data_IF_125126430082
#
_entry.id   IF_125126430082
#
_cell.length_a   1.000
_cell.length_b   1.000
_cell.length_c   1.000
_cell.angle_alpha   90.00
_cell.angle_beta   90.00
_cell.angle_gamma   90.00
#
_symmetry.space_group_name_H-M   'P 1'
#
loop_
_entity.id
_entity.type
_entity.pdbx_description
1 polymer ?
#
# COMPACT_ATOMS: atom_id res chain seq x y z
N UNK A 1 38.55 38.17 13.37
CA UNK A 1 39.47 38.79 12.44
C UNK A 1 38.39 39.15 11.35
N UNK A 2 38.37 40.23 10.78
CA UNK A 2 37.81 40.71 9.20
C UNK A 2 37.60 39.57 8.18
N UNK A 3 36.42 39.37 7.54
CA UNK A 3 36.66 38.54 6.62
C UNK A 3 36.50 39.13 5.05
N UNK A 4 37.20 39.68 4.23
CA UNK A 4 36.84 39.74 2.74
C UNK A 4 37.33 38.87 1.80
N UNK A 5 36.24 38.66 1.02
CA UNK A 5 36.70 38.05 -0.19
C UNK A 5 35.67 38.10 -1.31
N UNK A 6 36.11 37.71 -2.17
CA UNK A 6 35.00 37.79 -3.86
C UNK A 6 35.37 36.66 -4.25
N UNK A 7 34.18 35.88 -4.46
CA UNK A 7 34.00 34.59 -5.30
C UNK A 7 33.35 34.78 -6.46
N UNK A 8 34.21 34.49 -7.59
CA UNK A 8 33.12 34.39 -9.29
C UNK A 8 33.68 33.24 -9.86
N UNK A 9 32.28 32.67 -10.00
CA UNK A 9 32.12 31.14 -10.59
C UNK A 9 31.33 31.09 -11.69
N UNK A 10 32.24 30.16 -12.40
CA UNK A 10 31.27 29.75 -13.62
C UNK A 10 31.64 28.02 -13.57
N UNK A 11 30.73 27.79 -14.00
CA UNK A 11 30.55 26.01 -13.88
C UNK A 11 29.29 25.32 -14.96
N UNK A 12 29.97 24.34 -15.70
CA UNK A 12 28.87 23.79 -16.42
C UNK A 12 28.74 22.38 -15.55
N UNK A 13 29.18 22.04 -14.71
CA UNK A 13 29.45 20.69 -13.29
C UNK A 13 28.65 21.08 -12.26
N UNK A 14 27.59 20.54 -11.90
CA UNK A 14 27.07 20.79 -10.53
C UNK A 14 27.63 19.58 -10.12
N UNK A 15 28.00 18.63 -10.54
CA UNK A 15 28.17 17.26 -9.73
C UNK A 15 28.44 17.38 -8.39
N UNK A 16 29.29 18.43 -7.57
CA UNK A 16 29.84 18.71 -6.17
C UNK A 16 28.63 19.18 -5.12
N UNK A 17 27.36 19.22 -5.84
CA UNK A 17 25.81 19.65 -4.82
C UNK A 17 25.86 18.32 -4.08
N UNK A 18 25.90 16.92 -4.58
CA UNK A 18 25.56 15.72 -4.01
C UNK A 18 26.39 15.65 -3.09
N UNK A 19 27.82 16.40 -2.96
CA UNK A 19 28.49 16.14 -1.58
C UNK A 19 28.09 16.68 -0.29
N UNK A 20 26.82 17.51 -0.94
CA UNK A 20 26.38 18.40 0.66
C UNK A 20 24.96 17.91 0.55
N UNK A 21 24.36 17.27 -0.82
CA UNK A 21 23.01 17.07 -0.53
C UNK A 21 23.04 15.37 -0.82
N UNK A 22 22.92 14.49 -0.28
CA UNK A 22 23.40 13.23 -0.87
C UNK A 22 22.08 12.49 -1.16
N UNK A 23 20.96 12.98 -1.12
CA UNK A 23 19.63 12.65 -1.78
C UNK A 23 19.57 12.76 -3.77
N UNK A 24 20.45 13.72 -4.12
CA UNK A 24 20.58 14.33 -4.98
C UNK A 24 21.88 13.91 -6.01
N UNK A 25 21.39 12.77 -6.88
CA UNK A 25 22.24 11.65 -7.54
C UNK A 25 22.77 11.93 -8.82
N UNK A 26 21.91 13.46 -9.45
CA UNK A 26 23.10 13.84 -11.01
C UNK A 26 22.54 15.02 -10.92
N UNK A 27 23.51 16.17 -11.01
CA UNK A 27 23.06 17.14 -10.89
C UNK A 27 24.05 18.09 -12.37
N UNK A 28 23.51 18.70 -12.80
CA UNK A 28 24.21 18.91 -14.76
C UNK A 28 23.44 20.48 -14.47
N UNK A 29 24.31 21.60 -15.41
CA UNK A 29 23.93 23.07 -15.55
C UNK A 29 24.70 23.69 -15.73
N UNK A 30 24.16 25.43 -15.88
CA UNK A 30 25.26 26.71 -15.95
C UNK A 30 24.87 27.37 -14.62
N UNK A 31 26.28 27.68 -13.40
CA UNK A 31 26.23 28.39 -12.56
C UNK A 31 26.84 29.33 -12.99
N UNK A 32 26.11 30.30 -12.69
CA UNK A 32 27.47 31.48 -12.57
C UNK A 32 26.79 32.35 -11.31
N UNK A 33 27.90 32.51 -10.61
CA UNK A 33 27.87 33.35 -9.08
C UNK A 33 29.06 34.50 -8.96
N UNK A 34 28.43 35.46 -8.42
CA UNK A 34 29.42 36.44 -7.97
C UNK A 34 28.94 37.17 -6.72
N UNK A 35 29.86 36.68 -6.07
CA UNK A 35 29.55 36.83 -4.32
C UNK A 35 30.54 37.44 -3.54
N UNK A 36 30.32 38.74 -3.01
CA UNK A 36 31.13 39.61 -2.06
C UNK A 36 31.00 38.92 -0.35
N UNK A 37 31.76 38.76 -0.03
CA UNK A 37 32.04 38.14 1.61
C UNK A 37 32.74 39.33 2.33
N UNK A 38 31.91 39.98 2.86
CA UNK A 38 32.16 40.29 3.73
C UNK A 38 32.48 40.06 5.47
N UNK A 39 32.85 41.29 6.48
CA UNK A 39 32.43 40.46 7.79
C UNK A 39 33.08 40.11 8.67
N UNK A 40 33.11 39.02 9.24
CA UNK A 40 33.48 38.40 10.33
C UNK A 40 33.75 37.44 10.09
N UNK A 41 34.73 36.15 11.02
CA UNK A 41 34.47 34.50 10.37
C UNK A 41 32.97 33.97 11.32
N UNK A 42 32.94 34.73 12.31
CA UNK A 42 31.30 34.22 13.02
C UNK A 42 30.39 34.91 12.17
N UNK A 43 30.30 35.67 11.72
CA UNK A 43 29.19 36.61 11.01
C UNK A 43 29.72 36.94 9.42
N UNK A 44 29.73 36.35 8.44
CA UNK A 44 29.88 36.88 7.34
C UNK A 44 28.71 37.11 6.68
N UNK A 45 29.11 38.31 5.65
CA UNK A 45 27.72 38.88 5.08
C UNK A 45 27.75 38.66 3.54
N UNK A 46 26.83 38.30 3.05
CA UNK A 46 27.28 37.50 1.51
C UNK A 46 26.14 38.62 0.92
N UNK A 47 27.04 39.00 -0.25
CA UNK A 47 25.99 39.58 -1.42
C UNK A 47 26.52 39.55 -2.47
N UNK A 48 25.68 39.54 -3.45
CA UNK A 48 25.54 39.16 -4.96
C UNK A 48 24.35 38.61 -5.79
N UNK A 49 24.94 38.02 -6.72
CA UNK A 49 24.28 37.44 -7.85
C UNK A 49 24.90 35.93 -7.82
N UNK A 50 23.62 35.06 -7.55
CA UNK A 50 23.80 33.75 -8.18
C UNK A 50 22.34 33.31 -9.11
N UNK A 51 23.08 32.95 -10.71
CA UNK A 51 22.31 32.64 -11.51
C UNK A 51 22.52 31.12 -12.20
N UNK A 52 21.62 29.92 -11.44
CA UNK A 52 21.25 28.93 -12.55
C UNK A 52 20.72 28.95 -13.96
N UNK A 53 21.22 28.21 -15.10
CA UNK A 53 20.29 28.01 -16.02
C UNK A 53 20.47 26.83 -16.61
N UNK A 54 19.77 25.81 -17.46
CA UNK A 54 19.24 25.20 -18.09
C UNK A 54 20.08 23.57 -16.86
N UNK A 55 19.51 23.93 -15.33
CA UNK A 55 19.88 23.16 -14.82
C UNK A 55 19.28 21.07 -14.51
N UNK A 56 19.53 20.51 -14.44
CA UNK A 56 18.86 18.79 -14.07
C UNK A 56 19.39 18.45 -12.99
N UNK A 57 17.91 18.40 -12.25
CA UNK A 57 18.09 17.55 -11.28
C UNK A 57 17.42 16.81 -10.99
N UNK A 58 18.02 14.92 -10.55
CA UNK A 58 17.67 13.62 -10.29
C UNK A 58 17.42 13.53 -9.03
N UNK A 59 16.40 13.44 -8.26
CA UNK A 59 16.26 13.22 -7.13
C UNK A 59 15.49 11.49 -6.48
N UNK A 60 16.29 10.40 -6.22
CA UNK A 60 15.96 9.28 -6.04
C UNK A 60 15.04 8.63 -5.19
N UNK A 61 15.03 9.11 -4.13
CA UNK A 61 13.75 8.76 -3.56
C UNK A 61 12.25 8.94 -3.60
N UNK A 62 12.41 9.75 -4.32
CA UNK A 62 10.83 10.06 -5.01
C UNK A 62 10.57 9.61 -6.89
N UNK A 63 11.48 9.47 -7.18
CA UNK A 63 12.16 9.56 -8.72
C UNK A 63 11.89 10.38 -9.42
N UNK A 64 12.10 11.71 -9.27
CA UNK A 64 11.49 13.17 -9.66
C UNK A 64 13.16 13.77 -10.20
N UNK A 65 12.53 14.33 -11.41
CA UNK A 65 13.53 14.57 -12.66
C UNK A 65 13.10 15.84 -12.62
N UNK A 66 13.97 16.82 -12.43
CA UNK A 66 13.50 18.14 -12.59
C UNK A 66 14.73 18.49 -13.77
N UNK A 67 14.14 19.44 -14.87
CA UNK A 67 14.40 19.71 -16.32
C UNK A 67 14.34 21.14 -16.72
N UNK A 68 15.36 21.70 -17.79
CA UNK A 68 15.36 23.16 -17.77
C UNK A 68 15.08 24.16 -16.49
N UNK A 69 15.68 23.59 -15.48
CA UNK A 69 16.13 24.73 -14.21
C UNK A 69 16.58 26.09 -14.13
N UNK A 70 15.67 26.91 -13.95
CA UNK A 70 16.55 28.14 -13.79
C UNK A 70 16.03 28.73 -12.47
N UNK A 71 17.30 29.20 -12.16
CA UNK A 71 17.01 29.70 -10.53
C UNK A 71 18.03 30.97 -11.00
N UNK A 72 17.70 32.08 -10.00
CA UNK A 72 18.14 33.71 -9.96
C UNK A 72 17.98 34.14 -8.44
N UNK A 73 19.24 34.32 -7.62
CA UNK A 73 19.48 34.55 -5.94
C UNK A 73 20.41 35.56 -6.00
N UNK A 74 19.18 37.11 -5.74
CA UNK A 74 20.08 38.24 -5.00
C UNK A 74 19.98 38.30 -3.78
N UNK A 75 21.68 38.14 -3.37
CA UNK A 75 21.77 37.77 -1.82
C UNK A 75 22.03 39.42 -1.49
N UNK A 76 21.65 39.98 -0.60
CA UNK A 76 21.97 41.30 0.54
C UNK A 76 23.08 40.74 1.36
N UNK A 77 23.41 41.74 2.42
CA UNK A 77 23.69 41.55 3.80
C UNK A 77 23.08 41.30 4.43
N UNK A 78 21.54 41.32 4.82
CA UNK A 78 20.92 40.42 5.78
C UNK A 78 19.71 39.47 5.23
N UNK A 79 19.75 39.12 3.86
CA UNK A 79 19.39 38.54 3.04
C UNK A 79 19.14 37.45 1.98
N UNK A 80 18.52 37.18 1.45
CA UNK A 80 17.91 36.39 -0.29
C UNK A 80 17.05 36.58 -0.44
N UNK A 81 16.84 37.07 -2.05
CA UNK A 81 15.74 37.26 -2.81
C UNK A 81 15.63 36.51 -3.56
N UNK A 82 14.57 34.94 -3.96
CA UNK A 82 15.00 34.03 -5.19
C UNK A 82 13.74 34.46 -5.92
N UNK A 83 13.88 33.77 -7.64
CA UNK A 83 13.00 32.96 -7.91
C UNK A 83 13.63 31.81 -8.89
N UNK A 84 12.26 31.04 -9.22
CA UNK A 84 13.35 29.79 -9.49
C UNK A 84 12.09 29.03 -10.67
N UNK A 85 12.39 28.72 -11.75
CA UNK A 85 11.36 27.36 -12.50
C UNK A 85 11.90 26.45 -13.22
N UNK A 86 11.29 25.25 -12.87
CA UNK A 86 11.50 23.71 -13.62
C UNK A 86 10.21 23.34 -14.09
N UNK A 87 10.58 22.03 -15.07
CA UNK A 87 10.24 21.03 -15.79
C UNK A 87 10.31 19.99 -14.84
N UNK A 88 8.98 19.57 -14.76
CA UNK A 88 8.60 18.36 -13.65
C UNK A 88 8.29 17.44 -14.78
N UNK A 89 8.67 16.51 -15.49
CA UNK A 89 7.65 15.47 -16.36
C UNK A 89 7.43 16.57 -17.10
N UNK A 90 5.69 16.11 -17.38
CA UNK A 90 5.47 17.09 -18.31
C UNK A 90 4.39 18.85 -17.71
N UNK A 91 5.09 19.03 -16.51
CA UNK A 91 4.47 19.86 -15.85
C UNK A 91 5.72 21.15 -15.76
N UNK A 92 5.12 22.08 -15.35
CA UNK A 92 6.32 23.08 -14.89
C UNK A 92 5.57 23.40 -13.50
N UNK A 93 6.49 24.17 -12.31
CA UNK A 93 6.98 24.46 -11.07
C UNK A 93 7.44 25.90 -11.35
N UNK A 94 7.45 26.63 -10.69
CA UNK A 94 7.97 27.96 -9.97
C UNK A 94 7.90 28.67 -8.91
N UNK A 95 9.41 28.47 -8.13
CA UNK A 95 9.31 29.21 -6.71
C UNK A 95 9.86 30.39 -6.35
N UNK A 96 9.29 30.60 -6.02
CA UNK A 96 10.39 32.21 -5.75
C UNK A 96 9.92 32.26 -3.97
N UNK A 97 10.91 33.29 -2.98
CA UNK A 97 10.74 33.67 -2.05
C UNK A 97 11.68 34.82 -1.39
N UNK A 98 11.63 35.28 -0.33
CA UNK A 98 12.30 36.65 0.36
C UNK A 98 12.33 36.02 1.57
N UNK A 99 13.50 35.82 2.27
CA UNK A 99 14.51 35.47 3.64
C UNK A 99 15.23 36.53 4.09
N UNK A 100 15.19 36.26 5.21
CA UNK A 100 16.41 37.70 5.90
C UNK A 100 16.92 36.65 6.81
N UNK A 101 17.87 37.01 7.27
CA UNK A 101 19.10 36.69 8.45
C UNK A 101 18.74 36.81 9.60
N UNK A 102 18.07 36.73 10.51
CA UNK A 102 18.20 37.28 12.11
C UNK A 102 18.85 36.22 13.23
N UNK A 103 20.09 36.24 13.75
CA UNK A 103 20.72 35.57 14.93
C UNK A 103 20.89 34.49 13.56
N UNK A 104 21.60 34.10 12.01
CA UNK A 104 22.31 33.31 11.34
C UNK A 104 20.69 32.54 11.06
N UNK A 105 19.70 33.16 11.80
CA UNK A 105 18.17 32.27 10.98
C UNK A 105 17.62 32.65 10.38
N UNK A 106 16.92 31.73 9.19
CA UNK A 106 16.19 32.19 8.29
C UNK A 106 15.11 33.06 8.51
N UNK A 107 14.14 33.72 8.18
CA UNK A 107 12.66 34.12 8.17
C UNK A 107 12.70 34.93 7.17
N UNK A 108 11.29 34.27 6.71
CA UNK A 108 10.21 35.15 5.89
C UNK A 108 9.64 34.02 4.97
N UNK A 109 8.82 34.14 3.79
CA UNK A 109 7.86 33.71 2.99
C UNK A 109 8.69 33.04 1.83
N UNK A 110 8.06 31.62 1.24
CA UNK A 110 8.23 31.14 0.07
C UNK A 110 6.96 30.80 -0.66
N UNK A 111 7.14 30.93 -1.66
CA UNK A 111 5.71 30.77 -2.73
C UNK A 111 6.26 29.36 -3.80
N UNK A 112 5.12 28.53 -3.57
CA UNK A 112 5.51 27.01 -4.77
C UNK A 112 4.18 27.27 -5.26
N UNK A 113 4.40 27.05 -6.80
CA UNK A 113 3.28 27.23 -7.57
C UNK A 113 3.80 26.23 -8.54
N UNK A 114 3.20 25.39 -8.80
CA UNK A 114 3.20 24.14 -10.06
C UNK A 114 1.31 23.80 -11.20
N UNK A 115 1.95 23.27 -11.91
CA UNK A 115 0.71 22.89 -12.91
C UNK A 115 1.16 21.26 -13.52
N UNK A 116 0.26 20.58 -13.19
CA UNK A 116 0.88 19.09 -13.64
C UNK A 116 1.57 18.18 -13.59
N UNK A 117 2.25 18.87 -12.27
CA UNK A 117 3.92 18.27 -12.27
C UNK A 117 3.81 16.27 -12.01
N UNK A 118 4.45 15.74 -12.85
CA UNK A 118 4.35 14.22 -12.59
C UNK A 118 5.17 14.46 -11.20
N UNK A 119 4.82 14.08 -10.02
CA UNK A 119 5.38 14.32 -8.86
C UNK A 119 5.81 12.84 -8.21
N UNK A 120 4.99 11.93 -9.05
CA UNK A 120 4.94 10.27 -8.58
C UNK A 120 5.18 9.35 -10.43
N UNK A 121 6.10 8.55 -10.53
CA UNK A 121 6.07 8.03 -11.90
C UNK A 121 6.65 6.72 -11.59
N UNK A 122 5.99 5.28 -11.10
CA UNK A 122 6.42 4.26 -10.61
C UNK A 122 5.44 2.93 -11.32
N UNK A 123 5.59 1.53 -11.61
CA UNK A 123 4.72 0.94 -11.84
C UNK A 123 3.54 0.97 -11.31
N UNK A 124 3.61 1.31 -10.04
CA UNK A 124 2.47 1.22 -8.78
C UNK A 124 1.69 2.27 -8.90
N UNK A 125 2.04 3.30 -9.23
CA UNK A 125 1.51 4.90 -8.80
C UNK A 125 1.83 5.64 -9.67
N UNK A 126 0.66 6.67 -10.33
CA UNK A 126 1.63 7.72 -11.21
C UNK A 126 0.44 8.84 -10.59
N UNK A 127 1.05 9.86 -10.61
CA UNK A 127 0.37 11.10 -9.77
C UNK A 127 0.73 12.21 -10.39
N UNK A 128 -0.29 13.12 -11.19
CA UNK A 128 -0.04 14.26 -11.42
C UNK A 128 -0.35 15.53 -10.36
N UNK A 129 -0.05 16.46 -9.91
CA UNK A 129 -0.15 17.39 -8.79
C UNK A 129 -0.16 18.58 -9.65
N UNK A 130 -0.56 19.71 -9.08
CA UNK A 130 -0.64 20.76 -9.07
C UNK A 130 -0.72 22.08 -7.65
N UNK A 131 0.29 22.05 -7.37
CA UNK A 131 0.34 22.81 -6.05
C UNK A 131 0.57 24.17 -6.28
N UNK A 132 -0.24 24.71 -5.27
CA UNK A 132 -0.19 26.29 -4.58
C UNK A 132 -0.07 26.06 -3.14
N UNK A 133 1.37 26.35 -2.57
CA UNK A 133 1.68 26.08 -1.58
C UNK A 133 2.67 27.57 -0.87
N UNK A 134 2.53 28.46 0.10
CA UNK A 134 2.93 29.22 1.12
C UNK A 134 3.72 28.37 2.38
N UNK A 135 4.68 28.74 2.18
CA UNK A 135 5.89 28.63 3.38
C UNK A 135 6.14 29.70 4.13
N UNK A 136 5.89 29.69 5.30
CA UNK A 136 6.25 30.68 6.39
C UNK A 136 7.75 30.18 7.10
N UNK A 137 8.72 30.40 7.04
CA UNK A 137 10.05 30.46 7.95
C UNK A 137 10.16 31.07 8.76
N UNK A 138 10.47 30.70 9.99
CA UNK A 138 10.39 31.47 11.19
C UNK A 138 11.75 30.52 12.06
N UNK A 139 13.14 30.82 11.89
CA UNK A 139 14.18 30.46 11.94
C UNK A 139 13.98 28.76 12.07
N UNK A 140 13.83 28.04 12.84
CA UNK A 140 13.85 26.34 12.73
C UNK A 140 12.07 25.83 12.57
N UNK A 141 11.14 26.63 12.53
CA UNK A 141 10.00 26.44 12.41
C UNK A 141 9.17 27.02 11.11
N UNK A 142 8.99 26.13 10.07
CA UNK A 142 8.52 25.89 9.03
C UNK A 142 6.82 25.96 9.09
N UNK A 143 6.12 26.42 8.59
CA UNK A 143 4.51 26.39 8.57
C UNK A 143 4.48 26.22 6.89
N UNK A 144 3.47 25.00 6.25
CA UNK A 144 3.21 24.87 4.82
C UNK A 144 2.00 25.07 4.82
N UNK A 145 1.50 26.17 4.52
CA UNK A 145 -0.14 25.82 4.21
C UNK A 145 -0.56 26.23 2.75
N UNK A 146 -1.53 25.96 2.09
CA UNK A 146 -2.27 26.04 0.40
C UNK A 146 -2.94 24.81 0.40
N UNK A 147 -2.97 24.82 -1.12
CA UNK A 147 -4.45 23.89 -1.53
C UNK A 147 -3.27 22.78 -2.26
N UNK A 148 -3.39 21.31 -2.90
CA UNK A 148 -2.59 20.63 -4.01
C UNK A 148 -4.02 19.80 -5.08
N UNK A 149 -4.02 20.66 -6.17
CA UNK A 149 -5.02 19.65 -7.17
C UNK A 149 -4.85 18.53 -7.90
N UNK A 150 -5.16 17.66 -8.00
CA UNK A 150 -4.29 16.31 -8.36
C UNK A 150 -5.32 16.14 -9.69
N UNK A 151 -5.20 16.21 -10.73
CA UNK A 151 -5.81 16.33 -11.90
C UNK A 151 -5.65 15.12 -12.87
N UNK A 152 -4.86 14.56 -11.98
CA UNK A 152 -4.62 12.76 -12.59
C UNK A 152 -4.07 11.95 -11.36
N UNK A 153 -4.60 10.64 -11.06
CA UNK A 153 -3.86 10.07 -10.28
C UNK A 153 -4.27 8.38 -11.04
N UNK A 154 -3.54 7.36 -11.32
CA UNK A 154 -3.50 6.08 -11.00
C UNK A 154 -2.81 5.24 -10.11
N UNK A 155 -3.52 4.82 -9.20
CA UNK A 155 -3.18 3.43 -7.98
C UNK A 155 -3.30 2.16 -9.17
N UNK A 156 -2.52 1.62 -8.57
CA UNK A 156 -2.54 0.49 -9.20
C UNK A 156 -1.56 -0.65 -7.76
N UNK A 157 -2.58 -1.73 -7.89
CA UNK A 157 -1.56 -2.86 -6.53
C UNK A 157 0.02 -2.53 -7.20
N UNK A 158 0.81 -2.91 -6.00
CA UNK A 158 1.68 -3.11 -5.77
C UNK A 158 1.82 -4.95 -5.86
N UNK A 159 3.09 -5.33 -7.22
CA UNK A 159 2.99 -7.01 -7.30
C UNK A 159 3.71 -7.73 -5.43
N UNK A 160 2.74 -8.24 -4.53
CA UNK A 160 2.89 -8.74 -3.47
C UNK A 160 4.34 -9.80 -3.34
N UNK A 161 4.25 -10.64 -4.54
CA UNK A 161 5.43 -12.00 -4.63
C UNK A 161 6.35 -11.94 -3.64
N UNK A 162 6.75 -11.81 -2.75
CA UNK A 162 7.76 -11.90 -1.73
C UNK A 162 8.02 -10.86 -0.98
N UNK A 163 6.46 -9.82 -0.61
CA UNK A 163 6.65 -8.84 0.20
C UNK A 163 6.60 -9.03 1.83
N UNK A 164 7.73 -9.84 2.50
CA UNK A 164 7.78 -9.87 4.04
C UNK A 164 7.39 -8.50 4.72
N UNK A 165 6.33 -8.51 5.59
CA UNK A 165 5.82 -7.83 6.25
C UNK A 165 6.95 -7.23 7.07
N UNK A 166 7.51 -5.41 7.06
CA UNK A 166 8.51 -5.11 8.03
C UNK A 166 7.47 -5.22 9.25
N UNK A 167 8.56 -5.94 10.44
CA UNK A 167 7.49 -6.10 11.77
C UNK A 167 7.86 -4.62 12.11
N UNK A 168 6.61 -4.01 13.07
CA UNK A 168 7.07 -2.69 13.85
C UNK A 168 7.99 -2.13 14.53
N UNK A 169 9.07 -3.39 14.40
CA UNK A 169 10.36 -3.03 15.51
C UNK A 169 11.48 -3.35 14.76
N UNK A 170 12.05 -2.43 13.32
CA UNK A 170 12.95 -2.78 12.82
C UNK A 170 13.13 -1.33 13.34
N UNK A 171 14.21 -0.89 14.06
CA UNK A 171 14.94 0.14 14.84
C UNK A 171 16.32 0.20 13.57
N UNK A 172 16.53 1.36 13.38
CA UNK A 172 17.71 1.76 12.68
C UNK A 172 18.95 1.82 13.66
N UNK A 173 19.44 0.62 14.00
CA UNK A 173 20.56 1.14 15.14
C UNK A 173 21.83 1.72 14.36
N UNK A 174 22.05 2.80 14.75
CA UNK A 174 23.17 3.51 14.34
C UNK A 174 23.03 4.58 14.36
N UNK A 175 22.22 5.29 14.56
CA UNK A 175 21.69 6.94 13.93
C UNK A 175 22.28 7.33 15.19
N UNK A 176 23.15 8.87 15.21
CA UNK A 176 23.26 9.59 15.96
C UNK A 176 22.44 10.23 16.71
N UNK A 177 22.01 10.05 17.59
CA UNK A 177 20.87 11.01 18.25
C UNK A 177 21.04 12.39 18.31
N UNK A 178 20.16 12.69 17.32
CA UNK A 178 20.28 14.20 16.95
C UNK A 178 19.94 15.21 18.16
N UNK A 179 20.45 15.98 18.69
CA UNK A 179 20.02 17.15 18.84
C UNK A 179 18.87 17.83 18.90
N UNK A 180 17.18 17.75 19.69
CA UNK A 180 16.03 17.86 18.72
C UNK A 180 16.23 19.57 19.18
N UNK A 181 17.19 20.16 20.01
CA UNK A 181 16.99 21.43 20.01
C UNK A 181 17.86 22.57 18.03
N UNK A 182 18.30 21.40 17.60
CA UNK A 182 18.29 21.34 16.26
C UNK A 182 17.74 20.99 14.99
N UNK A 183 16.85 20.49 15.49
CA UNK A 183 16.19 20.19 14.38
C UNK A 183 15.07 21.21 13.79
N UNK A 184 15.02 20.86 12.28
CA UNK A 184 13.50 21.97 11.51
C UNK A 184 12.49 21.32 12.45
N UNK A 185 11.29 21.87 12.93
CA UNK A 185 10.15 21.58 12.63
C UNK A 185 9.61 22.22 11.90
N UNK A 186 8.25 20.67 11.02
CA UNK A 186 7.65 21.19 9.53
C UNK A 186 6.46 21.14 10.51
N UNK A 187 5.18 22.20 10.24
CA UNK A 187 4.18 21.98 10.47
C UNK A 187 3.06 22.26 8.62
N UNK A 188 2.60 21.48 8.70
CA UNK A 188 1.72 21.23 7.29
C UNK A 188 -0.03 21.75 7.70
N UNK A 189 -0.73 22.26 6.76
CA UNK A 189 -1.68 22.35 6.87
C UNK A 189 -2.08 22.29 5.28
N UNK A 190 -2.63 21.03 4.59
CA UNK A 190 -2.33 21.11 3.06
C UNK A 190 -4.05 20.46 2.68
N UNK A 191 -4.96 21.51 1.93
CA UNK A 191 -5.83 21.05 1.07
C UNK A 191 -5.72 20.27 0.01
N UNK A 192 -5.69 18.88 -0.09
CA UNK A 192 -5.74 17.87 -1.11
C UNK A 192 -7.19 17.81 -1.79
N UNK A 193 -7.11 18.26 -3.12
CA UNK A 193 -8.44 18.14 -3.65
C UNK A 193 -8.26 17.07 -5.19
N UNK A 194 -8.96 15.97 -5.33
CA UNK A 194 -8.70 15.16 -6.55
C UNK A 194 -10.03 15.69 -7.46
N UNK A 195 -9.33 15.36 -8.80
CA UNK A 195 -9.77 15.47 -10.23
C UNK A 195 -10.29 14.12 -11.11
N UNK A 196 -11.16 14.66 -12.13
CA UNK A 196 -12.00 13.97 -12.58
C UNK A 196 -11.40 12.57 -13.41
N UNK A 197 -9.80 12.53 -13.50
CA UNK A 197 -8.95 11.52 -13.67
C UNK A 197 -8.29 10.73 -12.98
N UNK A 198 -8.83 10.63 -11.25
CA UNK A 198 -8.21 9.73 -10.10
C UNK A 198 -9.03 8.72 -9.87
N UNK A 199 -7.77 7.47 -10.50
CA UNK A 199 -8.68 6.20 -10.82
C UNK A 199 -7.90 4.95 -9.46
N UNK A 200 -8.26 4.43 -9.45
CA UNK A 200 -7.62 3.09 -8.30
C UNK A 200 -8.25 1.99 -8.61
N UNK A 201 -7.46 0.88 -8.61
CA UNK A 201 -7.55 -0.44 -9.30
C UNK A 201 -6.65 -0.95 -8.44
N UNK A 202 -7.38 -1.66 -6.78
CA UNK A 202 -6.34 -2.37 -5.95
C UNK A 202 -6.83 -2.92 -4.72
N UNK A 203 -6.70 -4.37 -4.96
CA UNK A 203 -7.16 -5.29 -3.56
C UNK A 203 -8.92 -5.52 -4.00
N UNK A 204 -8.79 -5.88 -5.53
CA UNK A 204 -10.20 -5.95 -6.20
C UNK A 204 -11.44 -4.99 -5.94
N UNK A 205 -10.73 -3.18 -5.57
CA UNK A 205 -11.59 -1.96 -5.65
C UNK A 205 -10.82 -1.89 -7.05
N UNK A 206 -12.02 -1.39 -8.03
CA UNK A 206 -11.82 -0.73 -9.38
C UNK A 206 -12.29 0.73 -9.75
N UNK A 207 -12.17 1.75 -9.37
CA UNK A 207 -13.16 2.96 -10.01
C UNK A 207 -12.31 4.12 -9.86
N UNK A 208 -13.21 5.04 -10.17
CA UNK A 208 -12.83 6.45 -9.83
C UNK A 208 -13.16 7.57 -8.44
N UNK A 209 -11.70 8.16 -8.30
CA UNK A 209 -12.06 8.66 -6.86
C UNK A 209 -12.18 10.24 -7.05
N UNK A 210 -13.20 10.87 -5.98
CA UNK A 210 -13.31 12.06 -6.30
C UNK A 210 -13.26 12.43 -4.73
N UNK A 211 -13.56 14.11 -4.08
CA UNK A 211 -13.57 14.61 -3.18
C UNK A 211 -12.31 15.23 -2.46
N UNK A 212 -12.21 15.89 -1.70
CA UNK A 212 -11.20 16.72 -0.98
C UNK A 212 -11.14 16.43 0.76
N UNK A 213 -10.03 16.23 1.10
CA UNK A 213 -9.10 16.53 2.47
C UNK A 213 -8.01 17.29 2.36
N UNK A 214 -8.40 17.98 3.75
CA UNK A 214 -7.44 18.78 4.29
C UNK A 214 -6.40 18.05 5.52
N UNK A 215 -5.45 17.74 5.28
CA UNK A 215 -4.18 16.92 5.80
C UNK A 215 -3.48 18.11 6.92
N UNK A 216 -3.57 17.72 7.90
CA UNK A 216 -2.27 18.38 9.02
C UNK A 216 -1.67 18.09 9.58
N UNK A 217 -0.29 18.07 9.48
CA UNK A 217 0.88 17.26 10.25
C UNK A 217 1.26 18.33 11.10
N UNK A 218 1.54 18.17 12.57
CA UNK A 218 2.20 18.69 13.53
C UNK A 218 3.25 18.35 14.04
N UNK A 219 4.17 18.51 15.44
CA UNK A 219 4.92 18.64 16.15
C UNK A 219 4.82 17.32 16.63
N UNK A 220 3.66 16.25 16.71
CA UNK A 220 3.23 14.78 16.71
C UNK A 220 3.41 14.02 15.86
N UNK A 221 3.69 12.94 16.34
CA UNK A 221 3.28 12.03 15.29
C UNK A 221 2.43 11.33 14.48
N UNK A 222 1.51 12.16 15.11
CA UNK A 222 0.02 11.44 14.62
C UNK A 222 -0.53 12.65 13.37
N UNK A 223 -0.31 12.61 12.31
CA UNK A 223 -0.80 13.33 10.84
C UNK A 223 -2.59 13.39 10.68
N UNK A 224 -3.27 14.46 11.18
CA UNK A 224 -4.59 14.09 10.95
C UNK A 224 -5.26 14.81 9.78
N UNK A 225 -6.76 14.59 9.59
CA UNK A 225 -7.42 14.90 8.38
C UNK A 225 -8.82 15.39 8.63
N UNK A 226 -9.24 16.30 7.81
CA UNK A 226 -10.46 16.49 7.38
C UNK A 226 -11.38 16.77 6.15
N UNK A 227 -12.59 16.08 6.04
CA UNK A 227 -13.06 16.07 4.54
C UNK A 227 -13.48 14.86 4.36
N UNK A 228 -13.37 14.32 3.55
CA UNK A 228 -14.09 13.10 2.80
C UNK A 228 -13.42 13.08 1.03
N UNK A 229 -13.74 11.93 1.21
CA UNK A 229 -13.01 11.01 -0.32
C UNK A 229 -14.25 10.29 -0.06
N UNK A 230 -14.40 10.06 -1.76
CA UNK A 230 -15.55 9.41 -2.15
C UNK A 230 -15.06 8.61 -3.09
N UNK A 231 -15.84 7.26 -3.90
CA UNK A 231 -15.48 6.55 -4.79
C UNK A 231 -16.97 6.59 -5.99
N UNK A 232 -16.69 7.81 -6.86
CA UNK A 232 -17.97 8.39 -7.49
C UNK A 232 -18.37 7.20 -8.35
N UNK A 233 -17.59 6.24 -8.99
CA UNK A 233 -18.29 5.08 -9.88
C UNK A 233 -17.14 3.86 -9.54
N UNK A 234 -17.17 2.78 -9.24
CA UNK A 234 -16.76 1.65 -9.16
C UNK A 234 -17.00 0.21 -8.83
N UNK A 235 -16.50 -0.84 -8.64
CA UNK A 235 -16.32 -2.25 -8.35
C UNK A 235 -15.75 -2.84 -7.84
N UNK A 236 -16.51 -3.17 -6.32
CA UNK A 236 -15.54 -4.40 -5.22
C UNK A 236 -15.48 -5.74 -6.24
N UNK A 237 -14.27 -6.08 -6.34
CA UNK A 237 -14.23 -7.75 -6.62
C UNK A 237 -13.86 -8.31 -5.39
N UNK A 238 -14.25 -9.22 -5.08
CA UNK A 238 -14.04 -10.36 -3.83
C UNK A 238 -14.79 -11.63 -4.39
N UNK A 239 -13.51 -12.83 -3.89
CA UNK A 239 -13.61 -14.06 -4.36
C UNK A 239 -14.59 -14.30 -5.40
N UNK A 240 -13.99 -13.95 -7.03
CA UNK A 240 -14.97 -13.80 -7.79
C UNK A 240 -16.07 -13.42 -7.99
N UNK A 241 -16.02 -12.58 -6.87
CA UNK A 241 -18.06 -11.57 -6.99
C UNK A 241 -17.49 -10.35 -7.45
N UNK A 242 -18.18 -9.50 -8.79
CA UNK A 242 -17.61 -7.83 -8.81
C UNK A 242 -19.65 -7.51 -8.48
N UNK A 243 -19.23 -7.03 -7.28
CA UNK A 243 -20.28 -5.85 -6.68
C UNK A 243 -20.27 -4.53 -7.11
N UNK A 244 -21.35 -3.96 -7.46
CA UNK A 244 -21.16 -2.22 -8.15
C UNK A 244 -21.08 -1.43 -7.13
N UNK A 245 -20.50 -0.56 -6.59
CA UNK A 245 -20.30 0.26 -5.37
C UNK A 245 -21.41 1.34 -5.83
N UNK A 246 -22.36 1.51 -5.09
CA UNK A 246 -23.53 2.54 -5.41
C UNK A 246 -23.03 3.68 -4.41
N UNK A 247 -22.54 3.44 -2.94
CA UNK A 247 -21.82 4.72 -2.09
C UNK A 247 -20.22 4.08 -1.70
N UNK A 248 -19.38 5.03 -2.03
CA UNK A 248 -17.79 4.52 -1.37
C UNK A 248 -17.65 6.23 -0.93
N UNK A 249 -17.60 6.25 0.75
CA UNK A 249 -16.82 7.17 1.28
C UNK A 249 -15.81 7.06 1.92
N UNK A 250 -15.45 7.99 2.21
CA UNK A 250 -13.93 7.64 3.38
C UNK A 250 -14.37 9.49 4.09
N UNK A 251 -14.86 8.96 5.54
CA UNK A 251 -14.89 10.07 6.09
C UNK A 251 -13.65 10.66 7.11
N UNK A 252 -13.24 11.95 7.14
CA UNK A 252 -12.17 12.61 8.38
C UNK A 252 -12.98 13.34 8.65
N UNK A 253 -12.82 13.00 10.17
CA UNK A 253 -12.89 14.27 11.44
C UNK A 253 -12.35 14.91 11.92
N UNK A 254 -11.54 14.61 11.75
CA UNK A 254 -10.19 15.29 12.46
C UNK A 254 -9.15 14.59 13.12
N UNK A 255 -9.46 13.33 13.06
CA UNK A 255 -8.82 11.98 13.74
C UNK A 255 -8.03 11.83 13.31
N UNK A 256 -6.66 10.67 13.01
CA UNK A 256 -5.91 10.03 12.58
C UNK A 256 -6.05 9.61 11.51
N UNK A 257 -4.91 10.34 10.15
CA UNK A 257 -5.53 10.13 8.62
C UNK A 257 -5.35 8.86 8.29
N UNK A 258 -5.04 7.72 8.82
CA UNK A 258 -4.79 5.94 8.89
C UNK A 258 -6.11 5.87 9.28
N UNK A 259 -7.06 5.99 9.76
CA UNK A 259 -7.92 5.62 10.68
C UNK A 259 -9.57 6.66 9.90
N UNK A 260 -9.97 6.55 9.12
CA UNK A 260 -11.04 7.66 8.64
C UNK A 260 -12.32 6.84 8.86
N UNK A 261 -13.17 7.34 9.21
CA UNK A 261 -14.46 6.25 8.81
C UNK A 261 -15.09 6.11 7.57
N UNK A 262 -15.63 5.11 7.73
CA UNK A 262 -15.93 3.98 6.38
C UNK A 262 -17.52 4.41 6.36
N UNK A 263 -18.45 4.78 5.16
CA UNK A 263 -19.49 4.17 4.69
C UNK A 263 -19.27 4.03 2.96
N UNK A 264 -19.73 2.49 2.98
CA UNK A 264 -19.03 1.73 2.02
C UNK A 264 -20.89 1.16 1.47
N UNK A 265 -21.57 1.23 0.51
CA UNK A 265 -22.62 0.31 0.03
C UNK A 265 -22.62 -0.17 -1.37
N UNK A 266 -22.54 -1.60 -1.66
CA UNK A 266 -22.10 -2.41 -2.63
C UNK A 266 -23.56 -3.04 -2.93
N UNK A 267 -23.56 -3.60 -4.39
CA UNK A 267 -24.49 -4.58 -4.47
C UNK A 267 -24.13 -5.10 -5.57
N UNK A 268 -25.11 -6.57 -5.63
CA UNK A 268 -25.29 -7.38 -6.58
C UNK A 268 -27.16 -7.32 -7.65
N UNK A 269 -27.15 -6.74 -8.34
CA UNK A 269 -28.30 -7.28 -8.93
C UNK A 269 -28.34 -8.56 -9.73
N UNK A 270 -28.92 -9.28 -9.30
CA UNK A 270 -29.98 -10.54 -9.71
C UNK A 270 -31.34 -10.74 -10.52
N UNK A 271 -31.73 -11.32 -11.13
CA UNK A 271 -33.47 -11.31 -11.64
C UNK A 271 -34.31 -10.71 -10.35
N UNK A 272 -34.62 -11.34 -9.79
CA UNK A 272 -35.39 -11.77 -8.71
C UNK A 272 -35.22 -10.96 -7.00
N UNK A 273 -34.15 -10.55 -6.93
CA UNK A 273 -32.95 -10.35 -6.01
C UNK A 273 -31.91 -9.49 -6.11
N UNK A 274 -32.25 -8.28 -5.21
CA UNK A 274 -30.96 -7.50 -5.29
C UNK A 274 -30.42 -7.74 -4.17
N UNK A 275 -28.84 -8.17 -3.74
CA UNK A 275 -28.29 -8.60 -2.45
C UNK A 275 -27.24 -7.45 -2.48
N UNK A 276 -26.69 -6.56 -1.31
CA UNK A 276 -25.29 -6.32 -0.96
C UNK A 276 -24.75 -6.03 0.77
N UNK A 277 -24.14 -5.12 0.44
CA UNK A 277 -23.37 -5.09 1.33
C UNK A 277 -23.02 -3.67 2.13
N UNK A 278 -23.18 -3.50 3.26
CA UNK A 278 -22.72 -2.07 4.07
C UNK A 278 -21.93 -2.46 4.44
N UNK A 279 -20.52 -1.65 4.55
CA UNK A 279 -19.40 -1.54 5.51
C UNK A 279 -19.71 -0.14 6.46
N UNK A 280 -19.39 -0.12 7.52
CA UNK A 280 -19.50 0.64 8.61
C UNK A 280 -18.93 1.06 9.48
N UNK A 281 -18.21 1.71 10.03
CA UNK A 281 -17.54 2.40 11.43
C UNK A 281 -16.12 3.04 10.98
N UNK A 282 -14.72 2.75 11.44
CA UNK A 282 -13.18 3.21 11.31
C UNK A 282 -12.86 2.11 10.58
N UNK A 283 -11.85 2.74 9.39
CA UNK A 283 -10.82 1.98 8.54
C UNK A 283 -10.20 0.27 9.27
N UNK A 284 -9.94 0.48 10.30
CA UNK A 284 -9.38 -0.16 11.45
C UNK A 284 -10.17 -0.98 12.08
N UNK A 285 -11.76 -1.03 12.28
CA UNK A 285 -12.66 -1.62 12.76
C UNK A 285 -14.04 -1.33 11.99
N UNK A 286 -13.62 -2.08 10.60
CA UNK A 286 -15.14 -1.71 9.91
C UNK A 286 -16.23 -2.94 9.94
N UNK A 287 -17.01 -2.47 10.13
CA UNK A 287 -18.56 -3.40 10.79
C UNK A 287 -19.34 -3.61 9.02
N UNK A 288 -19.19 -4.78 8.81
CA UNK A 288 -20.00 -5.34 7.48
C UNK A 288 -21.35 -5.86 8.08
N UNK A 289 -22.48 -4.98 6.64
CA UNK A 289 -24.10 -6.19 7.58
C UNK A 289 -24.49 -6.53 6.20
N UNK A 290 -24.92 -7.34 5.64
CA UNK A 290 -25.72 -7.62 4.84
C UNK A 290 -27.29 -7.23 4.53
N UNK A 291 -27.68 -7.32 3.30
CA UNK A 291 -29.04 -6.74 3.14
C UNK A 291 -29.75 -7.12 1.54
N UNK A 292 -30.51 -7.58 1.29
CA UNK A 292 -31.36 -8.03 0.03
C UNK A 292 -33.06 -7.15 0.13
N UNK A 293 -33.18 -7.14 -1.14
CA UNK A 293 -34.78 -6.18 -1.63
C UNK A 293 -34.74 -7.31 -2.76
N UNK A 294 -36.13 -8.46 -2.77
CA UNK A 294 -36.98 -8.17 -1.39
C UNK A 294 -36.19 -8.62 -0.14
N UNK A 295 -36.59 -8.79 1.31
CA UNK A 295 -35.91 -8.90 2.52
C UNK A 295 -35.68 -10.79 2.66
N UNK A 296 -34.70 -11.63 2.50
CA UNK A 296 -34.40 -12.71 2.95
C UNK A 296 -33.68 -13.01 4.15
N UNK A 297 -33.67 -14.17 4.56
CA UNK A 297 -32.56 -14.36 5.57
C UNK A 297 -30.88 -14.24 5.42
N UNK A 298 -30.54 -13.83 6.26
CA UNK A 298 -28.89 -13.23 6.39
C UNK A 298 -28.30 -14.76 5.52
N UNK A 299 -28.52 -15.91 6.17
CA UNK A 299 -27.78 -16.89 5.47
C UNK A 299 -28.02 -17.07 4.05
N UNK A 300 -28.88 -16.88 3.46
CA UNK A 300 -29.29 -16.76 1.86
C UNK A 300 -28.57 -15.79 1.11
N UNK A 301 -28.87 -14.73 1.91
CA UNK A 301 -27.89 -13.33 1.15
C UNK A 301 -26.55 -13.63 1.69
N UNK A 302 -25.94 -14.27 2.46
CA UNK A 302 -24.40 -14.79 2.78
C UNK A 302 -24.10 -15.37 1.40
N UNK A 303 -25.03 -16.65 1.11
CA UNK A 303 -24.84 -17.40 0.37
C UNK A 303 -24.95 -17.06 -1.43
N UNK A 304 -26.03 -16.08 -1.03
CA UNK A 304 -25.94 -15.39 -2.80
C UNK A 304 -24.73 -14.31 -3.07
N UNK A 305 -24.40 -13.97 -2.18
CA UNK A 305 -22.80 -12.86 -1.80
C UNK A 305 -21.53 -14.00 -2.05
N UNK A 306 -21.76 -14.80 -1.45
CA UNK A 306 -20.11 -15.97 -1.48
C UNK A 306 -20.34 -17.13 -1.99
N UNK A 307 -21.47 -17.65 -2.19
CA UNK A 307 -21.57 -19.08 -3.01
C UNK A 307 -22.28 -18.75 -4.33
N UNK A 308 -22.92 -17.47 -4.62
CA UNK A 308 -23.52 -17.25 -5.92
C UNK A 308 -24.11 -18.06 -6.69
N UNK A 309 -25.15 -19.09 -6.16
CA UNK A 309 -26.59 -19.11 -6.47
C UNK A 309 -27.42 -18.64 -6.76
N UNK A 310 -28.58 -19.26 -7.73
CA UNK A 310 -30.01 -18.92 -7.72
C UNK A 310 -30.49 -18.98 -6.50
N UNK A 311 -31.69 -18.81 -6.37
CA UNK A 311 -32.75 -18.30 -5.33
C UNK A 311 -33.42 -19.96 -4.71
N UNK A 312 -32.95 -20.81 -5.77
CA UNK A 312 -33.53 -21.88 -5.86
C UNK A 312 -32.37 -23.29 -5.53
N UNK A 313 -31.35 -22.71 -5.58
CA UNK A 313 -29.50 -23.01 -4.49
C UNK A 313 -30.04 -22.80 -3.17
N UNK A 314 -30.42 -21.42 -2.66
CA UNK A 314 -30.50 -21.24 -1.36
C UNK A 314 -31.99 -21.71 -0.59
N UNK A 315 -33.05 -22.47 -1.74
CA UNK A 315 -34.31 -22.68 -0.97
C UNK A 315 -34.63 -24.33 -1.29
N UNK A 316 -33.75 -25.32 -1.76
CA UNK A 316 -33.87 -26.82 -1.99
C UNK A 316 -33.34 -27.35 -0.66
N UNK A 317 -32.41 -26.68 0.03
CA UNK A 317 -31.82 -27.88 1.53
C UNK A 317 -30.60 -28.63 1.17
N UNK A 318 -30.42 -28.50 -0.02
CA UNK A 318 -29.36 -29.07 -0.66
C UNK A 318 -27.75 -28.08 -0.58
N UNK A 319 -27.63 -27.96 0.54
CA UNK A 319 -26.85 -27.00 1.09
C UNK A 319 -25.07 -28.40 1.20
N UNK A 320 -25.27 -29.63 1.53
CA UNK A 320 -24.49 -30.47 1.50
C UNK A 320 -23.89 -30.99 0.08
N UNK A 321 -24.30 -31.16 -1.02
CA UNK A 321 -24.06 -31.83 -2.10
C UNK A 321 -23.31 -30.85 -2.97
N UNK A 322 -23.48 -29.32 -3.14
CA UNK A 322 -23.14 -28.25 -3.67
C UNK A 322 -21.93 -27.78 -2.64
N UNK A 323 -22.05 -27.84 -1.49
CA UNK A 323 -20.87 -27.20 -0.71
C UNK A 323 -19.80 -28.65 -0.79
N UNK A 324 -19.90 -29.33 -0.80
CA UNK A 324 -19.01 -30.73 -1.09
C UNK A 324 -18.79 -30.57 -2.02
N UNK A 325 -19.00 -30.29 -3.86
CA UNK A 325 -18.60 -29.90 -4.83
C UNK A 325 -17.58 -28.84 -4.77
N UNK A 326 -18.43 -27.89 -4.12
CA UNK A 326 -17.74 -26.35 -4.07
C UNK A 326 -16.80 -26.30 -3.47
N UNK A 327 -16.21 -27.05 -1.96
CA UNK A 327 -15.29 -27.50 -1.14
C UNK A 327 -14.11 -28.44 -1.78
N UNK A 328 -14.44 -29.00 -2.55
CA UNK A 328 -13.65 -29.72 -3.55
C UNK A 328 -12.68 -29.10 -4.42
N UNK A 329 -13.32 -28.58 -5.28
CA UNK A 329 -12.56 -27.05 -6.01
C UNK A 329 -12.23 -25.75 -5.54
N UNK A 330 -12.56 -25.70 -4.44
CA UNK A 330 -11.50 -24.12 -3.71
C UNK A 330 -10.32 -24.55 -3.01
N UNK A 331 -10.94 -25.89 -2.47
CA UNK A 331 -9.83 -26.66 -1.97
C UNK A 331 -8.55 -26.69 -2.35
N UNK A 332 -8.29 -27.16 -4.11
CA UNK A 332 -7.60 -27.80 -4.92
C UNK A 332 -7.00 -26.38 -5.30
N UNK A 333 -7.89 -24.96 -5.36
CA UNK A 333 -7.26 -24.06 -5.57
C UNK A 333 -6.73 -23.14 -4.90
N UNK A 334 -7.06 -23.34 -3.37
CA UNK A 334 -5.94 -22.80 -2.24
C UNK A 334 -5.01 -23.51 -2.13
N UNK A 335 -5.07 -25.24 -2.32
CA UNK A 335 -3.94 -25.54 -2.22
C UNK A 335 -2.97 -25.20 -2.99
N UNK A 336 -3.07 -25.19 -4.29
CA UNK A 336 -1.76 -24.51 -5.34
C UNK A 336 -1.84 -23.30 -5.18
N UNK A 337 -2.32 -22.21 -4.49
CA UNK A 337 -1.36 -21.27 -3.86
C UNK A 337 -0.88 -20.73 -2.79
N UNK A 338 -1.46 -22.11 -2.01
CA UNK A 338 0.04 -22.25 -0.38
C UNK A 338 0.95 -23.25 -0.86
N UNK A 339 0.99 -23.81 -1.90
CA UNK A 339 2.45 -24.66 -2.38
C UNK A 339 1.73 -26.29 -1.80
N UNK A 340 0.40 -26.39 -1.82
CA UNK A 340 -0.31 -27.69 -1.50
C UNK A 340 -0.28 -28.34 -2.71
N UNK A 341 0.32 -29.77 -2.82
CA UNK A 341 -0.02 -30.13 -4.10
C UNK A 341 -0.94 -31.12 -4.50
N UNK A 342 -1.21 -32.06 -3.42
CA UNK A 342 -2.62 -32.70 -3.54
C UNK A 342 -3.94 -32.64 -2.38
N UNK A 343 -4.87 -32.26 -2.56
CA UNK A 343 -6.37 -32.31 -2.38
C UNK A 343 -6.72 -32.55 -2.85
N UNK A 344 -7.61 -34.27 -2.13
CA UNK A 344 -8.13 -34.94 -2.73
C UNK A 344 -9.20 -35.23 -1.55
N UNK A 345 -10.84 -35.90 -2.02
CA UNK A 345 -11.59 -36.41 -1.05
C UNK A 345 -11.73 -38.01 -1.22
N UNK A 346 -10.88 -38.26 0.15
CA UNK A 346 -10.75 -40.09 0.33
C UNK A 346 -11.73 -40.72 0.82
N UNK A 347 -12.94 -41.58 0.58
CA UNK A 347 -13.62 -42.01 1.29
C UNK A 347 -13.05 -43.64 1.98
N UNK A 348 -13.13 -43.53 2.89
CA UNK A 348 -12.36 -45.04 3.44
C UNK A 348 -13.72 -45.76 3.54
N UNK A 349 -13.42 -47.20 3.17
CA UNK A 349 -14.73 -47.67 3.73
C UNK A 349 -14.09 -48.76 5.01
N UNK A 350 -14.69 -47.86 6.32
CA UNK A 350 -14.13 -48.60 7.36
C UNK A 350 -15.14 -49.25 7.73
N UNK A 351 -14.36 -50.98 7.78
CA UNK A 351 -15.07 -52.03 8.44
C UNK A 351 -14.82 -52.15 10.45
N UNK A 352 -16.03 -51.51 10.92
CA UNK A 352 -15.90 -51.51 11.83
C UNK A 352 -16.10 -52.96 12.41
N UNK A 353 -15.59 -54.11 13.29
CA UNK A 353 -15.93 -55.17 13.60
C UNK A 353 -16.26 -54.88 15.32
N UNK A 354 -17.35 -54.66 15.55
CA UNK A 354 -17.49 -54.72 17.05
C UNK A 354 -18.17 -56.18 17.35
N UNK A 355 -17.24 -57.23 18.07
CA UNK A 355 -18.22 -58.83 18.50
C UNK A 355 -18.13 -59.34 17.27
N UNK A 356 -19.26 -60.46 18.08
CA UNK A 356 -19.17 -61.64 17.10
C UNK A 356 -20.60 -61.37 16.22
N UNK A 357 -21.34 -59.89 15.82
CA UNK A 357 -22.39 -59.73 15.33
C UNK A 357 -21.69 -59.24 13.74
N UNK A 358 -22.10 -59.58 12.68
CA UNK A 358 -21.39 -58.81 11.22
C UNK A 358 -20.93 -57.65 11.30
N UNK A 359 -20.13 -57.49 9.98
CA UNK A 359 -19.40 -56.36 9.56
C UNK A 359 -20.75 -55.34 9.33
N UNK A 360 -20.04 -54.22 10.04
CA UNK A 360 -21.47 -52.81 9.30
C UNK A 360 -20.25 -51.82 8.65
N UNK A 361 -20.34 -51.72 7.64
CA UNK A 361 -20.11 -51.41 6.43
C UNK A 361 -20.29 -49.57 7.09
N UNK A 362 -19.52 -48.93 7.28
CA UNK A 362 -19.88 -47.66 7.15
C UNK A 362 -18.77 -46.38 6.13
N UNK A 363 -19.10 -46.05 4.95
CA UNK A 363 -18.20 -44.85 4.43
C UNK A 363 -17.64 -43.25 5.35
N UNK A 364 -16.74 -43.41 5.88
CA UNK A 364 -16.14 -42.10 6.47
C UNK A 364 -15.39 -41.29 5.07
N UNK A 365 -15.95 -40.15 5.05
CA UNK A 365 -15.73 -38.79 3.97
C UNK A 365 -14.45 -38.24 4.71
N UNK A 366 -13.47 -38.25 3.74
CA UNK A 366 -12.42 -37.38 4.44
C UNK A 366 -11.86 -36.11 3.51
N UNK A 367 -11.34 -35.51 3.84
CA UNK A 367 -10.80 -34.45 3.50
C UNK A 367 -9.23 -34.13 3.48
N UNK A 368 -8.72 -34.56 2.97
CA UNK A 368 -7.07 -34.77 2.63
C UNK A 368 -6.48 -33.88 2.05
N UNK A 369 -5.38 -32.97 2.64
CA UNK A 369 -4.53 -31.95 2.74
C UNK A 369 -2.76 -32.75 2.30
N UNK A 370 -2.69 -32.85 1.07
CA UNK A 370 -0.84 -33.46 0.74
C UNK A 370 0.14 -32.72 0.25
N UNK A 371 1.21 -32.83 0.81
CA UNK A 371 2.55 -32.74 0.40
C UNK A 371 3.68 -33.38 0.00
N UNK A 372 4.28 -33.16 -0.82
CA UNK A 372 5.69 -34.04 -0.91
C UNK A 372 6.72 -32.74 -0.25
N UNK A 373 7.44 -32.77 0.59
CA UNK A 373 8.57 -32.42 1.15
C UNK A 373 9.98 -32.37 0.56
N UNK A 374 9.96 -33.58 -0.19
CA UNK A 374 11.33 -33.85 -0.90
C UNK A 374 10.46 -35.19 -1.63
N UNK A 375 11.34 -35.46 -3.00
CA UNK A 375 10.55 -36.47 -3.96
C UNK A 375 10.83 -38.00 -3.15
N UNK A 376 11.52 -38.21 -1.94
CA UNK A 376 11.02 -39.46 -1.55
C UNK A 376 9.96 -39.32 -0.20
N UNK A 377 9.53 -38.12 0.52
CA UNK A 377 8.80 -37.81 1.73
C UNK A 377 7.39 -37.14 1.42
N UNK A 378 6.64 -37.71 1.59
CA UNK A 378 5.24 -37.33 1.64
C UNK A 378 4.48 -37.18 2.43
N UNK A 379 3.80 -36.01 3.21
CA UNK A 379 3.17 -36.07 4.48
C UNK A 379 1.30 -35.21 3.78
N UNK A 380 0.45 -35.90 4.41
CA UNK A 380 -1.02 -35.61 4.53
C UNK A 380 -1.48 -35.61 5.52
N UNK A 381 -2.49 -34.20 5.28
CA UNK A 381 -3.51 -34.25 6.63
C UNK A 381 -4.69 -34.61 6.14
N UNK A 382 -5.82 -35.53 7.19
CA UNK A 382 -6.87 -35.93 6.55
C UNK A 382 -8.34 -35.80 7.79
N UNK A 383 -8.77 -34.39 7.70
CA UNK A 383 -10.09 -34.32 8.37
C UNK A 383 -11.04 -34.92 8.16
N UNK A 384 -12.08 -36.08 9.00
CA UNK A 384 -12.94 -36.27 8.55
C UNK A 384 -14.03 -35.46 8.72
N UNK A 385 -14.90 -35.54 7.65
CA UNK A 385 -16.22 -34.25 7.38
C UNK A 385 -17.78 -35.25 8.11
N UNK A 386 -17.43 -36.60 8.04
CA UNK A 386 -18.81 -36.71 8.98
C UNK A 386 -18.26 -37.41 10.61
N UNK A 387 -17.24 -37.81 10.60
CA UNK A 387 -16.67 -37.65 12.44
C UNK A 387 -15.55 -36.90 12.17
N UNK A 388 -15.66 -36.29 13.81
CA UNK A 388 -14.57 -34.82 14.23
C UNK A 388 -13.29 -35.36 14.62
N UNK A 389 -12.54 -35.96 13.71
CA UNK A 389 -11.38 -37.17 13.96
C UNK A 389 -10.15 -36.56 13.43
N UNK A 390 -9.07 -36.60 13.26
CA UNK A 390 -7.98 -35.88 12.62
C UNK A 390 -6.81 -36.49 12.24
N UNK A 391 -6.22 -36.98 10.94
CA UNK A 391 -5.49 -37.99 10.76
C UNK A 391 -4.18 -37.44 10.05
N UNK A 392 -3.26 -37.97 10.20
CA UNK A 392 -1.83 -37.66 10.08
C UNK A 392 -1.23 -39.06 9.28
N UNK A 393 -1.33 -38.97 7.85
CA UNK A 393 -0.35 -39.69 6.97
C UNK A 393 0.80 -39.49 6.78
N UNK A 394 1.97 -40.29 6.72
CA UNK A 394 3.41 -39.88 6.45
C UNK A 394 4.02 -41.13 5.73
N UNK A 395 4.59 -40.50 4.37
CA UNK A 395 4.74 -41.83 3.35
C UNK A 395 6.56 -41.30 3.10
N UNK A 396 6.81 -42.43 3.45
CA UNK A 396 8.59 -42.23 3.08
C UNK A 396 9.33 -43.35 2.42
N UNK A 397 9.76 -43.05 1.25
CA UNK A 397 10.54 -44.33 -0.17
C UNK A 397 12.40 -44.52 0.58
N UNK A 398 12.02 -45.87 1.06
CA UNK A 398 13.32 -46.21 0.98
C UNK A 398 14.19 -46.81 -0.09
N UNK A 399 15.19 -46.41 -1.15
CA UNK A 399 15.16 -46.67 -2.52
C UNK A 399 14.20 -46.94 -2.96
N UNK A 400 14.15 -48.12 -4.10
CA UNK A 400 13.21 -48.10 -5.34
C UNK A 400 11.91 -48.68 -4.91
N UNK A 401 12.23 -49.95 -3.85
CA UNK A 401 11.38 -51.18 -3.61
C UNK A 401 10.87 -50.91 -2.23
N UNK A 402 11.28 -50.11 -0.73
CA UNK A 402 10.90 -49.91 -0.10
C UNK A 402 9.85 -48.86 0.33
N UNK A 403 8.48 -48.69 0.80
CA UNK A 403 7.76 -47.95 1.17
C UNK A 403 7.67 -47.55 3.21
N UNK A 404 8.01 -46.95 3.89
CA UNK A 404 7.54 -46.73 5.64
C UNK A 404 6.05 -46.16 5.04
N UNK A 405 4.82 -46.30 5.30
CA UNK A 405 3.98 -45.69 5.50
C UNK A 405 3.31 -45.39 6.95
N UNK A 406 3.12 -44.13 8.12
CA UNK A 406 3.07 -44.06 9.11
C UNK A 406 1.16 -43.52 9.14
N UNK A 407 0.51 -43.95 10.04
CA UNK A 407 -0.89 -43.35 10.28
C UNK A 407 -0.58 -42.89 12.07
N UNK A 408 -1.03 -41.77 12.47
CA UNK A 408 -1.52 -41.43 13.45
C UNK A 408 -2.70 -40.33 13.27
N UNK A 409 -3.72 -41.14 14.01
CA UNK A 409 -5.29 -40.64 14.23
C UNK A 409 -5.84 -41.27 15.10
N UNK A 410 -6.99 -41.66 15.15
CA UNK A 410 -7.74 -42.90 15.85
C UNK A 410 -7.10 -44.06 16.03
N UNK A 411 -6.46 -44.53 15.11
CA UNK A 411 -5.54 -45.83 15.19
C UNK A 411 -4.07 -45.11 15.13
N UNK A 412 -3.03 -45.77 15.60
CA UNK A 412 -1.46 -45.28 15.24
C UNK A 412 -0.88 -46.50 14.92
N UNK A 413 -0.44 -46.50 13.55
CA UNK A 413 0.14 -47.44 12.67
C UNK A 413 1.61 -47.42 12.04
N UNK A 414 2.18 -48.40 12.14
CA UNK A 414 3.00 -48.00 10.97
C UNK A 414 3.83 -49.79 9.58
N UNK A 415 3.04 -49.42 8.67
CA UNK A 415 3.62 -50.28 8.15
C UNK A 415 4.53 -50.18 7.26
N UNK A 416 5.00 -51.33 7.00
CA UNK A 416 6.16 -51.00 5.64
C UNK A 416 5.97 -52.07 4.27
N UNK A 417 5.83 -51.39 3.30
CA UNK A 417 5.50 -52.19 1.95
C UNK A 417 6.70 -52.49 1.08
N UNK A 418 6.96 -53.44 0.31
CA UNK A 418 7.52 -53.47 -0.27
C UNK A 418 7.00 -53.62 -2.24
N UNK A 419 7.45 -53.25 -2.82
CA UNK A 419 7.15 -52.85 -3.90
C UNK A 419 7.56 -53.49 -5.24
N UNK A 420 7.39 -53.96 -5.81
CA UNK A 420 7.99 -55.27 -7.23
C UNK A 420 7.62 -54.93 -8.34
N UNK A 421 8.81 -53.56 -9.48
CA UNK A 421 8.28 -53.35 -10.62
C UNK A 421 8.10 -54.33 -11.34
N UNK A 422 6.87 -54.63 -12.10
CA UNK A 422 6.94 -55.56 -13.37
C UNK A 422 7.49 -55.44 -14.55
#
# INVERSE_FOLDING_TARGET
>A
MPLQGELHAQTGELSLISLYMPDIDRAAGRLVADVQISGTLGTPFMSGMLKLSDAEIDLYQVNLGLRQLGLEAHLTDSGVDFNGSARVGSGTATAGGHLEWHNSLPRGKITLQGTNLRVVDIPEAQIDASPNLDFNVDGRKIEVTGAVRVPFAKIVPKDLTGAVRATPDEVIVGSAEEDPAKRFEVVSTITLTLGDRATIDTFGLTGRLGGSITVRSGYDAVTRATGELSIEEGKYTAYARKLDIQRGRLIFTGGPVDNPGVDIRAVKQYPDVTAGVNVRGTLLQPRMSFFSEPSLPQSQIVSLILAGGSLETAQSGAGNEALLQGGAILAQQLGSRVGIEDVSLESDPTIQRTGTSSPTQTNDTSLVLGKYLSPRLYVSYGVSLTQQLNTIKLRYSLGDHWTVKTEVGQARGADLVFGIDR
#
